data_IF_170734294895
#
_entry.id   IF_170734294895
#
_cell.length_a   1.000
_cell.length_b   1.000
_cell.length_c   1.000
_cell.angle_alpha   90.00
_cell.angle_beta   90.00
_cell.angle_gamma   90.00
#
_symmetry.space_group_name_H-M   'P 1'
#
loop_
_entity.id
_entity.type
_entity.pdbx_description
1 polymer ?
#
# COMPACT_ATOMS: atom_id res chain seq x y z
N UNK A 1 52.39 16.22 4.68
CA UNK A 1 51.15 16.04 4.40
C UNK A 1 50.53 14.36 4.32
N UNK A 2 50.09 13.96 4.96
CA UNK A 2 49.91 12.62 5.01
C UNK A 2 48.73 11.97 5.89
N UNK A 3 48.13 13.49 6.90
CA UNK A 3 47.13 12.78 8.25
C UNK A 3 46.71 13.36 7.96
N UNK A 4 45.72 14.09 7.24
CA UNK A 4 44.71 14.84 7.12
C UNK A 4 43.53 13.65 5.99
N UNK A 5 43.85 12.98 5.36
CA UNK A 5 43.19 12.51 4.31
C UNK A 5 42.82 11.18 5.13
N UNK A 6 42.87 11.23 6.28
CA UNK A 6 42.58 9.75 7.43
C UNK A 6 41.09 10.17 8.52
N UNK A 7 40.88 11.46 8.05
CA UNK A 7 39.72 11.84 9.27
C UNK A 7 38.27 12.34 8.49
N UNK A 8 38.61 12.17 7.02
CA UNK A 8 37.30 12.38 6.06
C UNK A 8 36.27 11.30 6.00
N UNK A 9 37.35 10.12 6.00
CA UNK A 9 36.64 8.53 5.61
C UNK A 9 35.87 8.37 6.92
N UNK A 10 36.42 8.90 8.26
CA UNK A 10 35.18 7.77 9.18
C UNK A 10 34.18 8.67 9.40
N UNK A 11 33.63 9.95 8.86
CA UNK A 11 31.88 10.89 9.22
C UNK A 11 30.83 10.37 7.77
N UNK A 12 31.33 9.37 6.56
CA UNK A 12 30.10 9.23 5.80
C UNK A 12 29.67 7.69 6.21
N UNK A 13 30.25 7.14 7.25
CA UNK A 13 29.42 5.95 7.62
C UNK A 13 28.22 6.08 8.76
N UNK A 14 27.73 7.72 8.99
CA UNK A 14 27.03 7.69 9.68
C UNK A 14 24.90 7.78 9.49
N UNK A 15 25.01 7.35 8.04
CA UNK A 15 23.64 8.00 7.57
C UNK A 15 23.36 6.44 7.18
N UNK A 16 23.74 5.16 6.99
CA UNK A 16 22.77 4.33 6.67
C UNK A 16 21.75 3.45 7.55
N UNK A 17 21.24 3.93 8.53
CA UNK A 17 19.53 2.77 9.14
C UNK A 17 18.80 3.51 9.63
N UNK A 18 18.15 4.59 8.91
CA UNK A 18 16.66 4.81 9.07
C UNK A 18 16.08 4.98 7.92
N UNK A 19 14.92 4.29 7.44
CA UNK A 19 14.13 3.58 8.63
C UNK A 19 13.60 1.93 8.14
N UNK A 20 13.63 1.07 8.81
CA UNK A 20 12.72 -0.35 8.45
C UNK A 20 11.74 0.42 9.29
N UNK A 21 10.51 0.64 8.79
CA UNK A 21 9.22 0.98 9.56
C UNK A 21 8.43 0.05 10.00
N UNK A 22 8.76 -0.24 11.27
CA UNK A 22 7.81 -1.17 11.87
C UNK A 22 6.00 -0.26 12.04
N UNK A 23 5.56 -1.53 11.54
CA UNK A 23 3.93 -1.29 11.56
C UNK A 23 3.17 -0.78 12.95
N UNK A 24 2.72 0.69 12.57
CA UNK A 24 2.13 1.30 13.78
C UNK A 24 0.86 0.50 13.86
N UNK A 25 0.64 -0.20 15.06
CA UNK A 25 -0.70 -0.96 15.41
C UNK A 25 -1.74 0.48 15.95
N UNK A 26 -2.81 0.82 14.98
CA UNK A 26 -3.76 1.68 15.35
C UNK A 26 -4.88 1.10 16.61
N UNK A 27 -4.37 1.25 17.92
CA UNK A 27 -5.46 0.76 19.40
C UNK A 27 -6.78 2.11 18.77
N UNK A 28 -7.68 1.84 18.15
CA UNK A 28 -9.14 2.23 18.23
C UNK A 28 -9.88 0.78 18.80
N UNK A 29 -10.93 1.61 19.39
CA UNK A 29 -11.56 0.04 19.90
C UNK A 29 -12.34 -0.76 19.08
N UNK A 30 -12.30 -2.03 19.12
CA UNK A 30 -13.25 -2.71 18.43
C UNK A 30 -13.28 -2.62 17.07
N UNK A 31 -11.79 -2.93 16.21
CA UNK A 31 -11.78 -3.36 14.71
C UNK A 31 -11.67 -4.51 14.55
N UNK A 32 -12.73 -5.10 14.03
CA UNK A 32 -13.21 -6.73 14.05
C UNK A 32 -11.72 -7.48 12.42
N UNK A 33 -10.97 -6.10 12.43
CA UNK A 33 -10.28 -6.75 11.08
C UNK A 33 -9.11 -5.57 11.61
N UNK A 34 -7.73 -6.21 11.11
CA UNK A 34 -6.22 -5.32 10.93
C UNK A 34 -5.74 -5.22 9.46
N UNK A 35 -5.50 -4.18 8.99
CA UNK A 35 -4.92 -3.85 7.59
C UNK A 35 -3.48 -3.23 8.11
N UNK A 36 -2.97 -4.70 7.24
CA UNK A 36 -1.21 -4.15 7.09
C UNK A 36 -0.81 -4.19 5.44
N UNK A 37 -0.52 -3.33 5.17
CA UNK A 37 0.26 -3.14 3.32
C UNK A 37 0.79 -2.44 3.09
N UNK A 38 1.53 -2.28 1.42
CA UNK A 38 2.67 -1.65 1.20
C UNK A 38 1.89 -1.21 -0.16
N UNK A 39 2.54 0.02 -0.70
CA UNK A 39 1.92 0.29 -1.61
C UNK A 39 3.07 0.86 -2.55
N UNK A 40 3.34 0.45 -3.71
CA UNK A 40 4.29 1.04 -4.66
C UNK A 40 3.75 2.11 -5.83
N UNK A 41 4.60 3.38 -6.03
CA UNK A 41 4.54 3.93 -7.33
C UNK A 41 5.54 3.06 -8.32
N UNK A 42 5.50 3.37 -9.11
CA UNK A 42 6.33 3.19 -10.31
C UNK A 42 6.18 3.38 -11.80
N UNK A 43 7.04 3.91 -12.90
CA UNK A 43 6.85 4.44 -13.98
C UNK A 43 5.95 2.59 -14.79
N UNK A 44 5.36 2.76 -15.79
CA UNK A 44 5.38 1.74 -16.27
C UNK A 44 6.26 1.64 -17.64
N UNK A 45 7.05 2.32 -17.89
CA UNK A 45 7.96 1.99 -19.02
C UNK A 45 8.96 3.03 -18.31
N UNK A 46 10.47 2.59 -18.82
CA UNK A 46 11.88 3.30 -18.24
C UNK A 46 11.71 4.42 -18.69
N UNK A 47 11.06 4.57 -20.07
CA UNK A 47 11.10 5.89 -21.24
C UNK A 47 10.31 6.64 -21.16
N UNK A 48 9.18 6.46 -20.01
CA UNK A 48 7.69 7.30 -20.47
C UNK A 48 7.72 7.34 -18.98
N UNK A 49 7.50 8.40 -18.54
CA UNK A 49 7.36 9.20 -16.73
C UNK A 49 5.36 9.47 -17.01
N UNK A 50 4.72 9.60 -17.66
CA UNK A 50 3.33 10.00 -18.00
C UNK A 50 2.79 9.28 -17.14
N UNK A 51 2.53 7.47 -17.26
CA UNK A 51 1.81 7.06 -16.89
C UNK A 51 2.50 5.93 -15.37
N UNK A 52 1.51 6.20 -14.31
CA UNK A 52 1.93 5.66 -13.16
C UNK A 52 1.18 4.27 -12.92
N UNK A 53 2.10 3.27 -12.51
CA UNK A 53 1.74 1.95 -12.32
C UNK A 53 1.68 2.00 -9.96
N UNK A 54 0.43 1.63 -9.95
CA UNK A 54 0.27 1.75 -8.31
C UNK A 54 0.47 0.06 -8.30
N UNK A 55 1.10 -0.19 -7.15
CA UNK A 55 1.05 -1.82 -6.96
C UNK A 55 1.15 -2.07 -5.47
N UNK A 56 -0.25 -2.73 -5.24
CA UNK A 56 -0.31 -3.14 -3.68
C UNK A 56 -0.04 -4.32 -3.01
N UNK A 57 0.23 -4.50 -1.99
CA UNK A 57 -0.19 -5.83 -1.15
C UNK A 57 -0.65 -5.64 0.20
N UNK A 58 -1.93 -6.12 0.26
CA UNK A 58 -1.86 -6.14 1.64
C UNK A 58 -2.56 -7.18 2.49
N UNK A 59 -2.76 -7.42 3.74
CA UNK A 59 -2.87 -8.44 4.55
C UNK A 59 -4.07 -8.31 5.37
N UNK A 60 -4.89 -8.46 5.88
CA UNK A 60 -5.92 -8.15 6.41
C UNK A 60 -5.92 -9.59 7.42
N UNK A 61 -6.01 -9.48 8.29
CA UNK A 61 -5.82 -10.31 9.86
C UNK A 61 -7.26 -9.74 10.66
N UNK A 62 -7.58 -10.82 10.96
CA UNK A 62 -8.72 -10.96 12.33
C UNK A 62 -8.89 -12.14 12.42
N UNK A 63 -10.07 -12.47 13.26
CA UNK A 63 -10.67 -13.93 14.11
C UNK A 63 -10.87 -14.54 12.95
N UNK A 64 -10.63 -16.13 12.91
CA UNK A 64 -10.67 -16.86 11.83
C UNK A 64 -12.23 -16.79 11.50
N UNK A 65 -13.32 -16.79 11.73
CA UNK A 65 -14.55 -16.98 11.56
C UNK A 65 -14.66 -15.77 11.11
N UNK A 66 -14.31 -14.64 11.05
CA UNK A 66 -14.50 -13.81 10.37
C UNK A 66 -13.19 -13.18 9.07
N UNK A 67 -12.31 -13.72 9.22
CA UNK A 67 -11.78 -13.58 7.81
C UNK A 67 -12.11 -14.90 7.00
N UNK A 68 -12.80 -15.76 6.95
CA UNK A 68 -13.70 -17.36 6.39
C UNK A 68 -15.07 -16.26 6.19
N UNK A 69 -15.42 -15.70 6.75
CA UNK A 69 -16.88 -15.02 6.46
C UNK A 69 -16.87 -13.54 4.91
N UNK A 70 -15.51 -13.29 4.66
CA UNK A 70 -15.23 -11.83 3.65
C UNK A 70 -15.63 -12.97 2.84
N UNK A 71 -16.33 -12.18 2.20
CA UNK A 71 -16.68 -13.01 0.67
C UNK A 71 -16.09 -11.88 -0.78
N UNK A 72 -16.58 -10.73 -0.67
CA UNK A 72 -16.09 -9.43 -1.35
C UNK A 72 -14.77 -8.93 -1.12
N UNK A 73 -14.07 -8.21 -2.00
CA UNK A 73 -12.93 -7.35 -1.43
C UNK A 73 -13.17 -6.22 -3.35
N UNK A 74 -13.13 -5.23 -2.17
CA UNK A 74 -13.25 -3.71 -3.36
C UNK A 74 -12.07 -2.79 -3.13
N UNK A 75 -11.04 -2.36 -4.11
CA UNK A 75 -10.42 -1.52 -3.95
C UNK A 75 -10.51 -0.16 -3.67
N UNK A 76 -10.23 0.81 -2.67
CA UNK A 76 -10.74 1.85 -2.55
C UNK A 76 -9.79 2.94 -3.05
N UNK A 77 -10.32 3.24 -4.62
CA UNK A 77 -9.58 4.10 -4.96
C UNK A 77 -10.08 5.63 -5.26
N UNK A 78 -9.21 6.93 -5.24
CA UNK A 78 -9.91 8.18 -5.08
C UNK A 78 -10.51 8.46 -6.59
N UNK A 79 -11.99 8.56 -6.16
CA UNK A 79 -12.63 8.97 -7.42
C UNK A 79 -11.98 10.05 -7.85
N UNK A 80 -11.81 10.97 -7.31
CA UNK A 80 -11.53 12.27 -8.09
C UNK A 80 -10.40 12.38 -9.30
N UNK A 81 -9.82 11.11 -9.14
CA UNK A 81 -8.46 10.86 -10.36
C UNK A 81 -9.25 10.10 -11.36
N UNK A 82 -10.29 9.47 -10.93
CA UNK A 82 -10.74 7.96 -11.52
C UNK A 82 -10.95 7.90 -13.17
N UNK A 83 -11.43 9.28 -13.89
CA UNK A 83 -10.85 9.67 -14.90
C UNK A 83 -9.61 9.39 -15.81
N UNK A 84 -8.74 9.52 -14.76
CA UNK A 84 -7.32 9.30 -14.98
C UNK A 84 -6.90 7.39 -15.31
N UNK A 85 -7.39 6.88 -15.07
CA UNK A 85 -7.57 5.21 -14.65
C UNK A 85 -7.44 5.00 -16.06
N UNK A 86 -6.23 4.08 -16.49
CA UNK A 86 -6.09 3.69 -17.46
C UNK A 86 -6.54 1.91 -17.51
N UNK A 87 -5.64 1.80 -16.66
CA UNK A 87 -5.87 -0.14 -16.58
C UNK A 87 -6.25 -0.18 -15.27
N UNK A 88 -6.86 -1.22 -14.69
CA UNK A 88 -7.74 -2.08 -13.13
C UNK A 88 -7.33 -3.12 -13.17
N UNK A 89 -5.90 -3.21 -12.91
CA UNK A 89 -5.54 -4.75 -12.79
C UNK A 89 -4.33 -4.93 -12.75
N UNK A 90 -3.88 -6.36 -12.77
CA UNK A 90 -5.02 -7.69 -12.78
C UNK A 90 -4.76 -7.25 -10.87
N UNK A 91 -6.32 -7.88 -10.24
CA UNK A 91 -6.39 -7.83 -8.77
C UNK A 91 -6.29 -9.08 -8.63
N UNK A 92 -5.76 -9.66 -7.12
CA UNK A 92 -6.07 -11.03 -6.37
C UNK A 92 -6.22 -10.98 -5.00
N UNK A 93 -6.90 -12.02 -4.77
CA UNK A 93 -7.53 -11.98 -3.31
C UNK A 93 -7.50 -13.47 -2.81
N UNK A 94 -6.98 -14.09 -1.59
CA UNK A 94 -6.88 -15.53 -1.47
C UNK A 94 -6.56 -15.25 0.37
N UNK A 95 -7.35 -16.19 0.87
CA UNK A 95 -7.24 -16.62 2.40
C UNK A 95 -5.87 -17.66 1.98
N UNK A 96 -4.76 -17.37 3.05
CA UNK A 96 -3.78 -17.56 3.58
C UNK A 96 -3.71 -18.25 5.18
N UNK A 97 -3.25 -19.12 5.40
CA UNK A 97 -2.42 -19.74 6.56
C UNK A 97 -3.65 -20.55 7.39
N UNK A 98 -3.03 -21.42 7.74
CA UNK A 98 -4.08 -22.70 8.37
C UNK A 98 -4.97 -22.45 9.79
N UNK A 99 -4.28 -22.57 11.01
CA UNK A 99 -4.65 -22.32 12.38
C UNK A 99 -4.84 -20.61 12.74
N UNK A 100 -4.22 -20.07 11.62
CA UNK A 100 -4.65 -17.97 11.74
C UNK A 100 -4.64 -17.97 10.39
N UNK A 101 -5.60 -17.99 10.05
CA UNK A 101 -5.76 -17.55 8.45
C UNK A 101 -5.78 -15.87 8.45
N UNK A 102 -5.37 -15.36 7.52
CA UNK A 102 -5.37 -14.38 6.68
C UNK A 102 -5.90 -14.12 5.41
N UNK A 103 -6.26 -12.82 5.10
CA UNK A 103 -6.90 -12.64 3.49
C UNK A 103 -5.71 -11.35 2.92
N UNK A 104 -4.92 -11.85 2.47
CA UNK A 104 -4.05 -11.22 1.24
C UNK A 104 -4.63 -11.23 0.16
N UNK A 105 -4.08 -9.90 -0.32
CA UNK A 105 -5.25 -8.65 -1.76
C UNK A 105 -3.64 -8.09 -1.75
N UNK A 106 -3.53 -9.13 -3.66
CA UNK A 106 -2.77 -8.20 -4.43
C UNK A 106 -3.40 -7.67 -5.55
N UNK A 107 -2.76 -6.64 -6.00
CA UNK A 107 -3.00 -6.08 -7.23
C UNK A 107 -2.26 -4.62 -7.80
N UNK A 108 -2.80 -4.42 -8.98
CA UNK A 108 -2.21 -2.94 -9.32
C UNK A 108 -3.44 -2.05 -10.56
N UNK A 109 -3.12 -0.55 -10.19
CA UNK A 109 -3.78 0.22 -11.50
C UNK A 109 -2.64 0.91 -12.13
N UNK A 110 -2.85 1.85 -13.07
CA UNK A 110 -2.14 2.21 -14.16
C UNK A 110 -2.96 3.61 -14.48
N UNK A 111 -2.43 4.34 -14.14
CA UNK A 111 -3.09 6.10 -14.07
C UNK A 111 -2.29 6.99 -15.39
N UNK A 112 -2.65 7.64 -16.13
CA UNK A 112 -2.26 8.93 -16.77
C UNK A 112 -1.96 9.94 -15.60
N UNK A 113 -0.48 10.30 -15.61
CA UNK A 113 -0.25 10.98 -14.78
C UNK A 113 0.58 12.29 -15.38
N UNK A 114 0.35 12.59 -16.49
CA UNK A 114 1.02 12.93 -17.81
C UNK A 114 1.38 14.34 -17.36
N UNK A 115 2.63 14.91 -17.06
CA UNK A 115 3.06 15.99 -16.92
C UNK A 115 3.03 16.41 -15.03
N UNK A 116 2.45 15.88 -14.24
CA UNK A 116 2.71 15.74 -12.99
C UNK A 116 4.01 15.35 -12.30
N UNK A 117 4.20 15.98 -11.22
CA UNK A 117 5.77 15.93 -10.07
C UNK A 117 5.23 14.41 -9.64
N UNK A 118 6.12 13.90 -8.80
CA UNK A 118 6.17 12.75 -8.00
C UNK A 118 5.34 13.23 -6.47
N UNK A 119 5.54 14.48 -6.36
CA UNK A 119 4.92 14.88 -4.89
C UNK A 119 3.24 15.17 -5.44
N UNK A 120 3.03 15.82 -6.56
CA UNK A 120 1.29 15.93 -7.16
C UNK A 120 1.14 14.44 -6.90
N UNK A 121 1.66 13.82 -7.55
CA UNK A 121 0.97 12.39 -7.25
C UNK A 121 0.87 11.47 -6.07
N UNK A 122 1.83 12.00 -5.16
CA UNK A 122 1.82 11.48 -3.85
C UNK A 122 -0.07 11.97 -3.47
N UNK A 123 -0.20 13.29 -3.50
CA UNK A 123 -0.85 13.81 -2.64
C UNK A 123 -2.19 13.46 -3.11
N UNK A 124 -1.83 13.05 -4.57
CA UNK A 124 -3.47 12.82 -5.01
C UNK A 124 -4.08 11.75 -4.51
N UNK A 125 -3.43 10.79 -3.97
CA UNK A 125 -3.62 9.66 -2.51
C UNK A 125 -4.32 8.29 -4.01
N UNK A 126 -3.97 8.31 -5.04
CA UNK A 126 -4.59 7.37 -5.86
C UNK A 126 -5.54 6.41 -5.54
N UNK A 127 -4.74 5.33 -4.36
CA UNK A 127 -5.20 4.55 -3.63
C UNK A 127 -5.52 4.58 -2.40
N UNK A 128 -6.52 4.17 -1.74
CA UNK A 128 -6.77 4.78 -0.10
C UNK A 128 -6.55 3.58 0.83
N UNK A 129 -6.72 2.23 0.37
CA UNK A 129 -7.25 1.02 0.76
C UNK A 129 -8.25 0.03 0.37
N UNK A 130 -8.78 -0.65 1.14
CA UNK A 130 -9.94 -1.95 1.04
C UNK A 130 -11.25 -1.66 1.50
N UNK A 131 -12.03 -2.13 0.84
CA UNK A 131 -13.37 -2.40 1.55
C UNK A 131 -14.14 -3.91 1.59
N UNK A 132 -14.18 -4.31 2.09
CA UNK A 132 -14.38 -5.70 2.95
C UNK A 132 -15.92 -6.10 2.48
N UNK A 133 -16.20 -6.94 1.97
CA UNK A 133 -17.75 -7.18 2.70
C UNK A 133 -18.05 -8.50 2.65
N UNK A 134 -18.79 -8.61 4.16
CA UNK A 134 -18.72 -10.55 4.84
C UNK A 134 -19.98 -11.06 3.96
N UNK A 135 -20.14 -12.29 4.19
CA UNK A 135 -21.51 -12.63 3.89
C UNK A 135 -22.89 -12.43 4.16
N UNK A 136 -22.60 -11.49 5.57
CA UNK A 136 -24.16 -10.86 5.81
C UNK A 136 -24.04 -9.44 5.40
N UNK A 137 -23.33 -9.07 4.49
CA UNK A 137 -23.57 -7.70 3.86
C UNK A 137 -23.20 -6.98 4.67
N UNK A 138 -22.16 -6.97 5.68
CA UNK A 138 -21.79 -5.92 6.92
C UNK A 138 -20.47 -5.22 5.78
N UNK A 139 -20.23 -4.28 5.97
CA UNK A 139 -18.90 -3.42 5.36
C UNK A 139 -18.43 -3.04 5.80
N UNK A 140 -16.94 -3.02 5.82
CA UNK A 140 -16.02 -2.68 6.63
C UNK A 140 -14.46 -2.03 5.06
N UNK A 141 -14.46 -0.77 6.26
CA UNK A 141 -13.26 0.44 5.22
C UNK A 141 -12.16 0.38 6.12
N UNK A 142 -11.23 -0.71 5.23
CA UNK A 142 -9.97 -0.03 5.96
C UNK A 142 -9.02 0.47 5.19
N UNK A 143 -8.60 2.17 5.13
CA UNK A 143 -7.69 2.73 4.50
C UNK A 143 -6.29 2.89 5.46
N UNK A 144 -5.12 3.42 4.13
CA UNK A 144 -4.08 3.09 4.83
C UNK A 144 -3.95 4.92 5.98
N UNK A 145 -3.12 4.55 7.27
CA UNK A 145 -2.71 5.56 7.79
C UNK A 145 -1.80 6.50 6.92
N UNK A 146 -2.59 7.69 6.77
CA UNK A 146 -1.80 9.14 5.74
C UNK A 146 -0.97 9.54 7.02
N UNK A 147 0.69 9.81 6.90
CA UNK A 147 1.36 10.86 7.71
C UNK A 147 1.63 11.93 7.11
#
# INVERSE_FOLDING_TARGET
MKKFALLCISIIFAFAMFGCFTVSKTNDNNEKFSMNGSVAYGAVDKDNLDKTKITYNIVISGDKEDINSIETQEPLINTEYIDLMLENGPHSAQVKGGENPYLEITGSFVFDTAGKSKKEIEDMCLFQGVKLIDKDNNEYILKFNRH
#
